data_IF_235964656093
#
_entry.id   IF_235964656093
#
_cell.length_a   1.000
_cell.length_b   1.000
_cell.length_c   1.000
_cell.angle_alpha   90.00
_cell.angle_beta   90.00
_cell.angle_gamma   90.00
#
_symmetry.space_group_name_H-M   'P 1'
#
loop_
_entity.id
_entity.type
_entity.pdbx_description
1 polymer ?
#
# COMPACT_ATOMS: atom_id res chain seq x y z
N UNK A 1 9.97 4.95 0.09
CA UNK A 1 9.51 3.99 0.87
C UNK A 1 9.32 3.97 1.88
N UNK A 2 9.59 4.70 2.71
CA UNK A 2 9.23 4.68 4.55
C UNK A 2 7.94 4.95 4.84
N UNK A 3 7.12 5.89 3.89
CA UNK A 3 5.79 5.99 4.00
C UNK A 3 4.97 4.50 3.48
N UNK A 4 5.96 3.59 2.82
CA UNK A 4 5.15 2.72 2.31
C UNK A 4 5.37 1.52 2.96
N UNK A 5 6.48 1.40 4.06
CA UNK A 5 6.71 0.39 5.27
C UNK A 5 5.78 1.11 6.80
N UNK A 6 5.40 2.48 6.67
CA UNK A 6 4.86 2.51 7.74
C UNK A 6 3.16 2.24 8.04
N UNK A 7 2.76 2.34 6.72
CA UNK A 7 1.05 1.83 6.11
C UNK A 7 0.90 -0.28 6.16
N UNK A 8 2.02 -0.80 6.19
CA UNK A 8 2.42 -2.01 6.06
C UNK A 8 2.44 -2.24 7.20
N UNK A 9 3.06 -1.93 8.42
CA UNK A 9 3.47 -1.96 9.60
C UNK A 9 2.13 -1.63 10.12
N UNK A 10 1.06 -0.46 10.07
CA UNK A 10 0.00 -0.11 10.64
C UNK A 10 -1.07 -0.96 10.10
N UNK A 11 -1.05 -1.31 8.99
CA UNK A 11 -2.37 -2.43 8.68
C UNK A 11 -1.96 -3.85 8.93
N UNK A 12 -0.53 -4.60 9.81
CA UNK A 12 -0.55 -5.33 10.15
C UNK A 12 -0.45 -5.22 11.76
N UNK A 13 -0.27 -4.21 12.28
CA UNK A 13 -0.71 -3.91 13.70
C UNK A 13 -2.42 -3.97 13.89
N UNK A 14 -3.38 -3.40 12.67
CA UNK A 14 -4.62 -3.82 12.73
C UNK A 14 -4.83 -4.79 12.72
N UNK A 15 -4.68 -5.82 11.97
CA UNK A 15 -4.67 -7.45 11.52
C UNK A 15 -4.51 -7.78 13.11
N UNK A 16 -3.41 -7.13 13.83
CA UNK A 16 -3.29 -8.08 15.67
C UNK A 16 -4.14 -8.09 16.49
N UNK A 17 -4.64 -6.55 16.09
CA UNK A 17 -5.23 -5.66 17.32
C UNK A 17 -6.48 -5.72 16.93
N UNK A 18 -7.81 -6.18 15.83
CA UNK A 18 -8.75 -5.73 15.80
C UNK A 18 -10.09 -6.58 16.30
N UNK A 19 -9.50 -7.47 16.76
CA UNK A 19 -10.34 -8.87 18.15
C UNK A 19 -10.01 -8.55 19.50
N UNK A 20 -9.32 -7.53 19.67
CA UNK A 20 -8.48 -7.11 21.12
C UNK A 20 -9.68 -5.90 21.96
N UNK A 21 -9.97 -4.88 21.33
CA UNK A 21 -10.31 -3.76 22.13
C UNK A 21 -11.18 -3.01 20.78
N UNK A 22 -12.11 -2.09 21.31
CA UNK A 22 -12.36 -0.59 20.74
C UNK A 22 -11.89 0.60 20.35
N UNK A 23 -10.94 0.59 21.75
CA UNK A 23 -9.94 1.70 21.51
C UNK A 23 -8.45 1.12 21.05
N UNK A 24 -8.33 -0.05 21.11
CA UNK A 24 -7.10 -0.13 20.29
C UNK A 24 -7.48 0.04 18.35
N UNK A 25 -8.77 -0.76 18.03
CA UNK A 25 -9.29 -0.57 17.11
C UNK A 25 -9.17 0.89 16.57
N UNK A 26 -9.56 1.95 17.12
CA UNK A 26 -9.39 3.29 16.75
C UNK A 26 -8.48 3.91 16.55
N UNK A 27 -7.76 3.77 17.74
CA UNK A 27 -6.08 4.14 17.37
C UNK A 27 -5.59 3.38 15.91
N UNK A 28 -5.72 2.41 15.94
CA UNK A 28 -4.69 1.35 14.73
C UNK A 28 -5.66 2.44 13.29
N UNK A 29 -6.70 2.56 13.36
CA UNK A 29 -7.91 2.82 12.22
C UNK A 29 -7.09 4.29 11.53
N UNK A 30 -6.95 5.13 13.19
CA UNK A 30 -6.22 6.60 13.04
C UNK A 30 -4.63 6.52 12.21
N UNK A 31 -3.73 5.94 13.14
CA UNK A 31 -2.54 5.75 12.46
C UNK A 31 -2.65 5.58 10.88
N UNK A 32 -3.63 4.23 10.44
CA UNK A 32 -3.61 3.73 9.20
C UNK A 32 -4.00 5.20 8.31
N UNK A 33 -4.81 6.06 8.80
CA UNK A 33 -5.88 7.13 8.18
C UNK A 33 -4.87 8.33 8.12
N UNK A 34 -3.87 8.32 9.38
CA UNK A 34 -2.46 9.49 9.23
C UNK A 34 -1.38 9.16 7.76
N UNK A 35 -0.97 7.82 7.97
CA UNK A 35 -0.17 7.33 7.13
C UNK A 35 -0.62 7.29 5.64
N UNK A 36 -1.74 6.73 5.29
CA UNK A 36 -2.20 6.60 3.91
C UNK A 36 -2.42 7.88 3.37
N UNK A 37 -3.10 9.22 4.39
CA UNK A 37 -3.13 10.53 4.23
C UNK A 37 -1.88 11.17 3.55
N UNK A 38 -0.59 10.82 4.62
CA UNK A 38 1.08 11.05 4.09
C UNK A 38 1.36 10.57 2.05
N UNK A 39 0.63 9.10 2.53
CA UNK A 39 1.50 8.05 1.17
C UNK A 39 0.66 8.94 0.30
N UNK A 40 -0.18 9.44 0.01
CA UNK A 40 -0.92 9.42 -1.64
C UNK A 40 -0.75 10.84 -1.88
N UNK A 41 -0.19 12.14 -1.66
CA UNK A 41 0.59 13.26 -2.52
C UNK A 41 1.60 12.40 -2.56
N UNK A 42 2.42 12.23 -1.91
CA UNK A 42 3.88 11.99 -2.19
C UNK A 42 3.99 10.57 -3.32
N UNK A 43 2.93 9.91 -3.87
CA UNK A 43 2.88 8.81 -4.74
C UNK A 43 2.77 9.38 -6.27
N UNK A 44 2.04 10.34 -6.36
CA UNK A 44 1.70 11.31 -7.56
C UNK A 44 2.33 12.58 -7.58
N UNK A 45 3.01 13.31 -6.73
CA UNK A 45 3.67 14.24 -6.74
C UNK A 45 5.43 13.10 -7.10
N UNK A 46 5.71 12.45 -7.12
CA UNK A 46 6.77 12.03 -6.88
C UNK A 46 6.85 11.24 -8.90
N UNK A 47 5.70 10.37 -9.03
CA UNK A 47 5.42 10.06 -10.83
C UNK A 47 5.68 11.47 -11.43
N UNK A 48 5.44 12.77 -10.97
CA UNK A 48 5.02 13.88 -12.04
C UNK A 48 6.69 14.67 -12.09
N UNK A 49 7.31 14.52 -10.81
CA UNK A 49 8.38 14.98 -11.06
C UNK A 49 9.55 13.89 -11.69
N UNK A 50 9.23 12.27 -11.62
CA UNK A 50 10.36 11.68 -12.37
C UNK A 50 9.93 12.21 -14.04
N UNK A 51 8.67 12.26 -14.27
CA UNK A 51 8.06 12.27 -15.65
C UNK A 51 7.44 13.44 -16.51
N UNK A 52 8.13 15.03 -16.13
CA UNK A 52 7.61 15.98 -16.23
C UNK A 52 6.84 16.35 -17.41
N UNK A 53 7.60 15.94 -18.57
CA UNK A 53 6.95 16.33 -20.09
C UNK A 53 5.92 15.07 -20.37
N UNK A 54 5.34 14.57 -19.23
CA UNK A 54 4.36 13.19 -19.57
C UNK A 54 3.60 13.22 -17.89
N UNK A 55 3.51 13.97 -17.27
CA UNK A 55 2.95 14.56 -15.96
C UNK A 55 1.97 14.14 -16.49
N UNK A 56 0.62 14.32 -17.19
CA UNK A 56 -0.42 14.39 -17.38
C UNK A 56 -0.71 12.56 -17.71
N UNK A 57 -0.24 11.70 -18.61
CA UNK A 57 -0.23 10.70 -18.91
C UNK A 57 -0.14 10.01 -17.59
N UNK A 58 0.97 9.84 -16.98
CA UNK A 58 1.78 9.28 -15.91
C UNK A 58 0.41 9.51 -14.89
N UNK A 59 0.35 10.46 -14.38
CA UNK A 59 -1.17 10.79 -13.31
C UNK A 59 -2.36 9.97 -13.53
N UNK A 60 -2.44 9.99 -14.82
CA UNK A 60 -3.98 9.56 -15.64
C UNK A 60 -3.26 7.35 -15.33
N UNK A 61 -2.41 7.07 -15.90
CA UNK A 61 -1.93 5.61 -15.77
C UNK A 61 -2.09 5.24 -14.13
N UNK A 62 -1.28 6.06 -13.16
CA UNK A 62 -1.49 6.00 -11.96
C UNK A 62 -2.80 6.30 -11.04
N UNK A 63 -3.87 7.12 -12.01
CA UNK A 63 -5.73 6.74 -11.51
C UNK A 63 -5.75 5.44 -11.98
N UNK A 64 -5.68 5.29 -13.14
CA UNK A 64 -6.20 4.24 -13.80
C UNK A 64 -6.09 3.05 -13.27
N UNK A 65 -4.72 2.58 -12.77
CA UNK A 65 -4.62 1.26 -11.25
C UNK A 65 -5.09 1.31 -10.41
N UNK A 66 -5.05 2.72 -9.42
CA UNK A 66 -5.59 3.13 -7.96
C UNK A 66 -7.08 2.63 -7.93
N UNK A 67 -7.97 3.43 -9.01
CA UNK A 67 -9.16 3.02 -8.70
C UNK A 67 -9.57 1.85 -9.28
N UNK A 68 -8.90 1.30 -10.36
CA UNK A 68 -9.27 -0.38 -11.31
C UNK A 68 -9.07 -1.23 -10.01
N UNK A 69 -8.01 -0.97 -8.86
CA UNK A 69 -7.98 -1.85 -7.87
C UNK A 69 -8.77 -1.51 -6.56
N UNK A 70 -9.47 -0.53 -6.47
CA UNK A 70 -10.19 0.03 -5.38
C UNK A 70 -11.57 -0.16 -5.72
N UNK A 71 -11.83 -0.82 -6.88
CA UNK A 71 -12.80 -1.68 -7.34
C UNK A 71 -12.95 -3.08 -7.19
N UNK A 72 -12.10 -3.27 -7.51
CA UNK A 72 -11.80 -4.84 -7.52
C UNK A 72 -11.31 -5.57 -6.55
N UNK A 73 -10.68 -5.28 -5.47
CA UNK A 73 -10.29 -4.73 -4.05
C UNK A 73 -11.18 -5.46 -3.18
N UNK A 74 -12.44 -4.80 -2.86
CA UNK A 74 -13.61 -5.40 -1.99
C UNK A 74 -13.98 -6.96 -3.15
N UNK A 75 -13.95 -7.06 -4.61
CA UNK A 75 -14.35 -8.10 -4.84
C UNK A 75 -13.54 -9.70 -4.64
N UNK A 76 -12.52 -9.23 -4.52
CA UNK A 76 -11.00 -10.35 -4.14
C UNK A 76 -11.16 -10.83 -2.79
N UNK A 77 -11.14 -9.24 -1.71
CA UNK A 77 -11.34 -9.75 -0.52
C UNK A 77 -12.51 -10.18 -0.18
N UNK A 78 -13.55 -10.76 -1.13
CA UNK A 78 -14.72 -11.48 -0.15
C UNK A 78 -14.63 -12.84 -0.42
N UNK A 79 -13.32 -12.92 -1.13
CA UNK A 79 -13.30 -14.45 -1.64
C UNK A 79 -12.16 -15.09 0.02
N UNK A 80 -11.40 -14.47 0.16
CA UNK A 80 -10.84 -14.26 1.54
C UNK A 80 -11.53 -14.15 2.75
N UNK A 81 -12.65 -13.30 2.99
CA UNK A 81 -13.73 -13.66 3.99
C UNK A 81 -14.43 -13.98 4.20
N UNK A 82 -14.52 -14.92 3.32
CA UNK A 82 -15.08 -16.73 3.34
C UNK A 82 -14.61 -17.36 4.33
N UNK A 83 -12.89 -17.36 4.66
CA UNK A 83 -12.25 -17.90 5.39
C UNK A 83 -12.28 -17.53 6.81
N UNK A 84 -11.94 -16.01 6.96
CA UNK A 84 -12.28 -15.68 7.95
C UNK A 84 -11.33 -14.16 7.77
N UNK A 85 -12.48 -13.16 8.39
CA UNK A 85 -11.90 -11.42 8.21
C UNK A 85 -10.49 -11.68 8.49
N UNK A 86 -9.80 -12.04 9.26
CA UNK A 86 -8.23 -11.77 9.49
C UNK A 86 -7.13 -12.12 8.21
N UNK A 87 -8.11 -13.39 7.35
CA UNK A 87 -7.18 -13.78 5.91
C UNK A 87 -7.02 -12.58 5.30
N UNK A 88 -7.93 -11.82 5.04
CA UNK A 88 -8.15 -10.27 3.75
C UNK A 88 -6.86 -9.84 4.40
N UNK A 89 -6.57 -9.34 5.84
CA UNK A 89 -5.54 -8.59 6.19
C UNK A 89 -4.80 -8.93 5.91
N UNK A 90 -4.30 -10.04 6.37
CA UNK A 90 -2.38 -11.04 6.49
C UNK A 90 -2.71 -11.39 4.51
N UNK A 91 -3.08 -11.65 3.91
CA UNK A 91 -3.18 -11.50 2.56
C UNK A 91 -2.49 -10.14 1.88
N UNK A 92 -2.91 -9.07 2.38
CA UNK A 92 -2.92 -8.03 2.13
C UNK A 92 -1.51 -7.58 2.77
N UNK A 93 -0.97 -7.85 3.67
CA UNK A 93 0.52 -7.83 3.98
C UNK A 93 1.27 -8.26 3.81
N UNK A 94 1.12 -9.51 3.15
CA UNK A 94 1.92 -10.43 1.92
C UNK A 94 2.10 -9.89 0.93
N UNK A 95 1.40 -9.37 0.18
CA UNK A 95 0.99 -8.49 -1.08
C UNK A 95 2.19 -7.47 -0.96
N UNK A 96 1.81 -6.75 0.29
CA UNK A 96 2.83 -5.58 0.35
C UNK A 96 3.99 -5.79 0.50
N UNK A 97 4.40 -6.58 1.17
CA UNK A 97 5.51 -7.44 1.47
C UNK A 97 6.43 -7.45 0.64
N UNK A 98 6.00 -8.58 -0.60
CA UNK A 98 6.05 -9.09 -2.02
C UNK A 98 6.53 -7.59 -2.76
N UNK A 99 5.40 -7.18 -2.52
CA UNK A 99 5.97 -5.67 -3.62
C UNK A 99 7.14 -4.58 -2.96
N UNK A 100 7.29 -4.53 -1.80
CA UNK A 100 8.22 -3.76 -1.09
C UNK A 100 9.72 -4.37 -1.44
N UNK A 101 9.81 -5.85 -1.34
CA UNK A 101 10.76 -6.25 -1.38
C UNK A 101 11.20 -6.32 -3.31
N UNK A 102 10.07 -6.63 -3.88
CA UNK A 102 10.53 -6.67 -5.60
C UNK A 102 11.36 -5.14 -5.99
N UNK A 103 10.60 -4.06 -5.54
CA UNK A 103 11.11 -2.65 -5.98
C UNK A 103 12.57 -2.81 -4.64
N UNK A 104 12.50 -3.25 -3.66
CA UNK A 104 13.86 -2.79 -3.05
C UNK A 104 14.95 -3.83 -3.95
N UNK A 105 14.65 -5.06 -4.51
CA UNK A 105 15.76 -5.73 -5.20
C UNK A 105 15.70 -4.72 -6.44
N UNK A 106 15.02 -4.48 -7.05
CA UNK A 106 15.78 -3.93 -8.24
C UNK A 106 16.10 -2.45 -8.43
N UNK A 107 16.09 -1.56 -7.26
CA UNK A 107 16.53 -0.11 -6.91
C UNK A 107 18.02 -0.77 -6.66
N UNK A 108 18.17 -1.87 -5.52
CA UNK A 108 19.52 -1.98 -5.12
C UNK A 108 20.17 -2.93 -6.61
N UNK A 109 19.27 -3.41 -7.65
CA UNK A 109 19.96 -3.86 -8.82
C UNK A 109 20.41 -2.91 -9.96
N UNK A 110 19.85 -1.74 -9.97
CA UNK A 110 20.22 -0.72 -11.06
C UNK A 110 21.12 0.05 -10.14
N UNK A 111 21.34 0.04 -8.63
CA UNK A 111 23.06 0.59 -8.36
C UNK A 111 23.86 -0.10 -8.91
N UNK A 112 23.95 -1.46 -9.41
CA UNK A 112 25.26 -2.21 -9.48
C UNK A 112 25.31 -2.51 -10.79
N UNK A 113 24.86 -1.44 -11.78
CA UNK A 113 25.19 -2.01 -13.50
C UNK A 113 25.70 -0.26 -13.20
N UNK A 114 25.59 0.87 -12.45
CA UNK A 114 26.21 2.08 -13.03
C UNK A 114 27.36 2.46 -12.55
N UNK A 115 27.85 1.34 -11.44
CA UNK A 115 29.36 1.07 -10.89
C UNK A 115 30.44 0.43 -12.02
#
# INVERSE_FOLDING_TARGET
>A
MATAFLNMLSILFFAATAALSLRILIVSISLFGVFLGLSLPLQTTLLANVLPQHRATSTGVYNFFRYFWMTIGPVVGTLFYRYGFQLEFYACVIIFACALLFIYRQFFFQRRCVE
#
